data_IF_067510326430
#
_entry.id   IF_067510326430
#
_cell.length_a   1.000
_cell.length_b   1.000
_cell.length_c   1.000
_cell.angle_alpha   90.00
_cell.angle_beta   90.00
_cell.angle_gamma   90.00
#
_symmetry.space_group_name_H-M   'P 1'
#
loop_
_entity.id
_entity.type
_entity.pdbx_description
1 polymer ?
#
# COMPACT_ATOMS: atom_id res chain seq x y z
N UNK A 1 10.07 9.16 -4.15
CA UNK A 1 8.95 9.10 -4.60
C UNK A 1 8.56 8.03 -6.08
N UNK A 2 8.02 7.08 -5.69
CA UNK A 2 8.15 6.05 -7.12
C UNK A 2 7.11 6.08 -7.83
N UNK A 3 6.55 6.63 -9.05
CA UNK A 3 5.51 6.86 -10.36
C UNK A 3 5.44 6.03 -11.02
N UNK A 4 4.02 5.65 -11.70
CA UNK A 4 4.29 4.42 -13.11
C UNK A 4 2.63 5.26 -13.36
N UNK A 5 2.72 5.76 -14.53
CA UNK A 5 1.57 5.93 -15.09
C UNK A 5 1.14 7.37 -15.09
N UNK A 6 2.03 8.35 -14.57
CA UNK A 6 2.09 9.95 -14.08
C UNK A 6 0.93 9.46 -12.20
N UNK A 7 0.66 8.28 -12.19
CA UNK A 7 0.21 8.46 -10.44
C UNK A 7 1.52 7.79 -9.93
N UNK A 8 1.40 8.31 -8.27
CA UNK A 8 2.21 7.79 -7.32
C UNK A 8 2.11 6.05 -6.95
N UNK A 9 2.80 5.09 -6.78
CA UNK A 9 2.77 3.82 -6.63
C UNK A 9 2.92 4.45 -5.13
N UNK A 10 4.22 4.49 -4.49
CA UNK A 10 4.41 4.35 -3.19
C UNK A 10 5.28 5.19 -2.91
N UNK A 11 5.74 5.78 -2.06
CA UNK A 11 6.87 7.16 -1.33
C UNK A 11 7.69 6.09 -0.31
N UNK A 12 9.03 5.81 -0.81
CA UNK A 12 9.48 5.22 0.23
C UNK A 12 10.44 6.81 1.20
N UNK A 13 10.58 6.25 2.34
CA UNK A 13 11.37 6.71 3.52
C UNK A 13 12.27 6.06 4.14
N UNK A 14 13.56 6.31 4.30
CA UNK A 14 14.45 5.73 4.68
C UNK A 14 14.93 6.68 6.00
N UNK A 15 15.15 5.85 7.13
CA UNK A 15 15.77 6.29 8.43
C UNK A 15 16.98 5.31 8.62
N UNK A 16 17.77 5.94 9.42
CA UNK A 16 18.72 5.20 9.92
C UNK A 16 18.66 3.90 11.02
N UNK A 17 18.32 2.49 10.06
CA UNK A 17 18.28 1.25 10.81
C UNK A 17 16.34 1.37 10.49
N UNK A 18 15.40 2.37 9.39
CA UNK A 18 14.33 1.84 9.64
C UNK A 18 13.79 2.53 8.03
N UNK A 19 13.40 1.37 7.33
CA UNK A 19 12.64 1.44 6.00
C UNK A 19 11.00 1.59 6.27
N UNK A 20 10.38 2.40 5.35
CA UNK A 20 9.02 2.92 5.64
C UNK A 20 8.13 3.05 4.18
N UNK A 21 7.40 2.58 3.75
CA UNK A 21 6.67 3.39 2.41
C UNK A 21 5.59 3.70 2.72
N UNK A 22 5.15 4.51 1.88
CA UNK A 22 3.55 5.16 2.18
C UNK A 22 2.75 4.78 0.92
N UNK A 23 1.95 4.02 0.84
CA UNK A 23 0.45 3.91 -0.07
C UNK A 23 -0.79 4.74 0.16
N UNK A 24 -1.09 5.53 -0.70
CA UNK A 24 -2.42 6.02 -1.10
C UNK A 24 -3.12 5.65 -1.74
N UNK A 25 -4.09 4.91 -1.02
CA UNK A 25 -5.72 3.98 -1.55
C UNK A 25 -6.66 5.53 -1.84
N UNK A 26 -6.98 5.83 -2.95
CA UNK A 26 -8.03 6.24 -3.41
C UNK A 26 -9.20 4.78 -3.44
N UNK A 27 -10.55 5.56 -4.08
CA UNK A 27 -11.86 4.75 -3.73
C UNK A 27 -11.49 3.65 -4.63
N UNK A 28 -11.27 3.12 -5.88
CA UNK A 28 -11.25 2.00 -6.27
C UNK A 28 -10.20 0.92 -5.99
N UNK A 29 -9.25 1.53 -5.38
CA UNK A 29 -7.89 0.98 -4.83
C UNK A 29 -8.65 0.31 -3.56
N UNK A 30 -9.64 0.69 -2.77
CA UNK A 30 -10.06 0.49 -1.18
C UNK A 30 -10.83 -0.73 -1.50
N UNK A 31 -11.87 -0.81 -2.60
CA UNK A 31 -12.76 -1.56 -3.26
C UNK A 31 -12.30 -2.94 -3.40
N UNK A 32 -10.52 -3.17 -4.26
CA UNK A 32 -10.29 -4.30 -4.29
C UNK A 32 -8.97 -4.74 -3.17
N UNK A 33 -8.88 -3.36 -1.88
CA UNK A 33 -8.70 -4.11 -0.98
C UNK A 33 -9.24 -5.22 0.05
N UNK A 34 -10.47 -4.59 0.29
CA UNK A 34 -11.46 -5.42 0.57
C UNK A 34 -11.86 -6.99 0.20
N UNK A 35 -12.01 -6.54 -1.20
CA UNK A 35 -11.59 -7.90 -2.22
C UNK A 35 -10.50 -8.99 -1.48
N UNK A 36 -9.09 -8.31 -1.48
CA UNK A 36 -8.56 -9.54 -1.03
C UNK A 36 -8.19 -9.58 0.38
N UNK A 37 -8.72 -8.64 1.06
CA UNK A 37 -8.83 -8.23 2.72
C UNK A 37 -8.19 -9.87 3.28
N UNK A 38 -8.79 -10.85 2.72
CA UNK A 38 -8.71 -12.06 3.79
C UNK A 38 -7.66 -12.97 3.55
N UNK A 39 -6.62 -12.54 2.26
CA UNK A 39 -5.84 -13.13 1.94
C UNK A 39 -4.50 -12.50 2.29
N UNK A 40 -4.73 -11.32 2.73
CA UNK A 40 -3.36 -10.57 3.77
C UNK A 40 -3.47 -10.79 4.71
N UNK A 41 -2.36 -10.44 5.89
CA UNK A 41 -1.57 -11.32 7.00
C UNK A 41 -2.47 -9.59 7.91
N UNK A 42 -3.14 -10.65 9.19
CA UNK A 42 -3.56 -9.43 10.27
C UNK A 42 -2.88 -8.29 10.36
N UNK A 43 -1.07 -8.06 10.38
CA UNK A 43 -0.70 -6.98 11.05
C UNK A 43 -0.65 -5.70 9.45
N UNK A 44 -1.04 -6.31 8.25
CA UNK A 44 -1.10 -5.74 6.90
C UNK A 44 -2.50 -5.21 7.00
N UNK A 45 -3.53 -5.89 7.88
CA UNK A 45 -4.81 -5.45 7.65
C UNK A 45 -5.32 -4.26 8.85
N UNK A 46 -4.44 -4.39 9.88
CA UNK A 46 -4.38 -3.89 10.83
C UNK A 46 -4.22 -2.18 10.58
N UNK A 47 -2.64 -2.24 10.22
CA UNK A 47 -2.16 -1.27 9.48
C UNK A 47 -2.89 -0.47 9.03
N UNK A 48 -4.05 -0.67 8.08
CA UNK A 48 -4.72 0.05 6.87
C UNK A 48 -6.09 0.21 7.60
N UNK A 49 -6.67 -0.08 8.77
CA UNK A 49 -7.41 -0.24 9.04
C UNK A 49 -7.15 1.20 10.28
N UNK A 50 -5.64 1.17 10.73
CA UNK A 50 -5.96 2.29 11.73
C UNK A 50 -5.43 3.42 10.92
N UNK A 51 -5.15 3.42 10.06
CA UNK A 51 -4.85 4.26 8.68
C UNK A 51 -5.58 5.34 8.56
N UNK A 52 -5.61 6.94 8.47
CA UNK A 52 -6.22 8.01 8.42
C UNK A 52 -7.03 7.82 7.06
N UNK A 53 -8.21 8.15 7.34
CA UNK A 53 -8.51 8.70 5.74
C UNK A 53 -8.87 10.17 5.09
N UNK A 54 -8.30 10.78 4.49
CA UNK A 54 -8.13 11.85 3.91
C UNK A 54 -9.33 12.26 2.38
N UNK A 55 -9.61 13.20 2.31
CA UNK A 55 -10.24 13.45 1.37
C UNK A 55 -9.45 13.49 -0.34
N UNK A 56 -8.80 12.97 -0.30
CA UNK A 56 -7.88 12.19 -1.83
C UNK A 56 -7.45 10.94 -1.53
N UNK A 57 -7.65 10.10 -0.32
CA UNK A 57 -7.87 8.46 0.08
C UNK A 57 -7.42 8.06 1.19
N UNK A 58 -7.47 7.08 1.36
CA UNK A 58 -6.05 6.35 2.95
C UNK A 58 -5.15 6.37 2.67
N UNK A 59 -3.87 6.71 3.66
CA UNK A 59 -3.04 7.16 3.89
C UNK A 59 -2.95 6.20 4.23
N UNK A 60 -1.62 5.16 4.03
CA UNK A 60 -0.69 3.86 4.76
C UNK A 60 0.63 4.14 4.92
N UNK A 61 1.14 3.73 5.87
CA UNK A 61 2.45 3.81 6.32
C UNK A 61 3.30 2.70 6.96
N UNK A 62 3.40 2.09 5.95
CA UNK A 62 3.55 0.59 6.13
C UNK A 62 5.65 0.10 6.34
N UNK A 63 5.83 -0.32 7.71
CA UNK A 63 7.21 -0.01 8.16
C UNK A 63 7.36 -1.68 8.46
N UNK A 64 8.07 -2.61 7.17
CA UNK A 64 8.63 -3.83 7.22
C UNK A 64 9.95 -3.67 8.10
N UNK A 65 9.70 -4.91 8.95
CA UNK A 65 10.68 -4.80 10.04
C UNK A 65 11.52 -6.43 9.34
N UNK A 66 10.66 -7.01 8.72
CA UNK A 66 11.42 -8.16 8.02
C UNK A 66 10.82 -8.61 6.54
N UNK A 67 10.83 -9.47 6.22
CA UNK A 67 10.52 -10.09 4.46
C UNK A 67 9.13 -11.11 4.78
N UNK A 68 8.69 -11.43 5.64
CA UNK A 68 7.42 -12.34 6.43
C UNK A 68 6.12 -11.48 5.63
N UNK A 69 5.97 -10.01 5.78
CA UNK A 69 5.09 -8.97 4.90
C UNK A 69 5.09 -8.71 3.47
N UNK A 70 6.35 -9.37 2.63
CA UNK A 70 6.91 -8.71 1.68
C UNK A 70 5.38 -9.20 0.30
N UNK A 71 5.25 -10.43 0.36
CA UNK A 71 3.77 -10.75 -0.33
C UNK A 71 2.64 -10.19 -0.18
N UNK A 72 2.45 -9.69 0.85
CA UNK A 72 1.00 -9.15 1.03
C UNK A 72 1.29 -7.58 -0.08
N UNK A 73 2.73 -6.77 0.44
CA UNK A 73 2.86 -5.27 0.14
C UNK A 73 3.36 -5.74 -1.84
N UNK A 74 3.37 -7.06 -2.29
CA UNK A 74 3.17 -7.08 -3.69
C UNK A 74 1.97 -7.35 -3.59
N UNK A 75 0.91 -7.59 -3.16
CA UNK A 75 -0.29 -7.65 -3.52
C UNK A 75 -0.76 -6.26 -3.12
N UNK A 76 -0.27 -5.76 -2.68
CA UNK A 76 -1.25 -4.20 -2.09
C UNK A 76 -0.86 -3.36 -3.36
N UNK A 77 0.98 -3.34 -4.01
CA UNK A 77 1.47 -2.55 -4.80
C UNK A 77 0.32 -2.69 -6.33
N UNK A 78 0.16 -4.43 -6.59
CA UNK A 78 -0.86 -5.09 -7.82
C UNK A 78 -1.75 -4.46 -7.74
N UNK A 79 -2.46 -4.14 -6.47
CA UNK A 79 -3.96 -3.13 -6.80
C UNK A 79 -3.86 -1.94 -7.34
N UNK A 80 -2.58 -1.50 -6.82
CA UNK A 80 -1.99 0.16 -6.82
C UNK A 80 -1.91 0.31 -8.07
N UNK A 81 -1.23 -0.55 -9.29
CA UNK A 81 -0.77 -0.89 -10.28
C UNK A 81 -2.23 -0.33 -11.61
N UNK A 82 -2.21 0.37 -12.15
CA UNK A 82 -2.67 0.38 -13.28
C UNK A 82 -2.39 -0.58 -13.99
N UNK A 83 -4.27 -1.72 -15.22
CA UNK A 83 -3.59 -2.25 -15.87
C UNK A 83 -2.52 -2.02 -17.10
N UNK A 84 -2.11 -2.55 -17.27
CA UNK A 84 -1.18 -2.01 -18.50
C UNK A 84 -2.29 -2.10 -19.94
N UNK A 85 -2.43 -0.75 -20.59
CA UNK A 85 -3.17 -0.31 -21.28
C UNK A 85 -2.29 -0.49 -22.69
N UNK A 86 -1.86 -1.63 -22.91
CA UNK A 86 -1.62 -1.81 -24.35
C UNK A 86 -2.52 -1.82 -25.25
#
# INVERSE_FOLDING_TARGET
KYRRGGKTLCSLYAKKNCLGFMIIFGKDERAKFEEIRETLSDPVCRQYDEATTYRDGKWVMFKPTDTSEFDDYMKLLAIKRKPNRK
#
